data_IF_933498136166
#
_entry.id   IF_933498136166
#
_cell.length_a   1.000
_cell.length_b   1.000
_cell.length_c   1.000
_cell.angle_alpha   90.00
_cell.angle_beta   90.00
_cell.angle_gamma   90.00
#
_symmetry.space_group_name_H-M   'P 1'
#
loop_
_entity.id
_entity.type
_entity.pdbx_description
1 polymer ?
#
# COMPACT_ATOMS: atom_id res chain seq x y z
N UNK A 1 10.55 14.05 -0.51
CA UNK A 1 9.75 14.74 0.15
C UNK A 1 8.25 14.83 -0.33
N UNK A 2 8.16 14.71 -1.48
CA UNK A 2 6.78 14.47 -1.91
C UNK A 2 6.46 13.52 -1.80
N UNK A 3 6.84 12.47 -1.93
CA UNK A 3 6.46 10.74 -2.18
C UNK A 3 5.79 10.61 -0.80
N UNK A 4 6.27 10.56 0.32
CA UNK A 4 6.82 10.71 1.31
C UNK A 4 5.41 11.53 2.41
N UNK A 5 5.32 12.64 1.85
CA UNK A 5 3.97 13.01 2.21
C UNK A 5 2.43 12.81 1.68
N UNK A 6 2.60 12.37 0.34
CA UNK A 6 1.60 11.37 -0.23
C UNK A 6 1.27 10.13 0.24
N UNK A 7 2.09 9.41 0.88
CA UNK A 7 1.86 8.09 1.46
C UNK A 7 1.30 8.43 2.89
N UNK A 8 2.01 9.49 3.25
CA UNK A 8 1.05 9.77 5.04
C UNK A 8 0.16 10.49 4.57
N UNK A 9 -0.75 11.11 3.81
CA UNK A 9 -1.77 11.37 3.53
C UNK A 9 -2.91 10.59 2.91
N UNK A 10 -2.17 9.47 2.14
CA UNK A 10 -2.77 8.38 1.87
C UNK A 10 -3.35 7.48 2.58
N UNK A 11 -2.28 6.81 3.59
CA UNK A 11 -2.49 5.81 4.83
C UNK A 11 -3.62 6.55 5.53
N UNK A 12 -3.96 8.19 5.41
CA UNK A 12 -4.59 8.41 6.68
C UNK A 12 -5.56 8.42 6.53
N UNK A 13 -6.07 9.05 4.86
CA UNK A 13 -7.17 8.61 4.10
C UNK A 13 -7.88 7.38 4.33
N UNK A 14 -7.27 6.73 4.27
CA UNK A 14 -7.23 4.99 4.02
C UNK A 14 -7.97 4.71 4.83
N UNK A 15 -8.06 5.03 6.38
CA UNK A 15 -9.23 4.54 7.51
C UNK A 15 -10.54 4.69 7.06
N UNK A 16 -11.07 5.39 6.03
CA UNK A 16 -12.22 5.76 6.05
C UNK A 16 -12.37 5.24 4.22
N UNK A 17 -11.43 5.39 3.88
CA UNK A 17 -11.42 5.01 2.20
C UNK A 17 -11.69 3.39 1.87
N UNK A 18 -10.54 3.01 2.51
CA UNK A 18 -10.27 1.19 2.40
C UNK A 18 -11.52 0.18 2.63
N UNK A 19 -12.24 0.68 4.36
CA UNK A 19 -13.44 0.06 4.57
C UNK A 19 -14.20 0.46 3.77
N UNK A 20 -14.85 1.96 3.21
CA UNK A 20 -15.64 1.68 1.97
C UNK A 20 -15.77 1.34 0.98
N UNK A 21 -14.53 1.22 0.03
CA UNK A 21 -14.35 0.81 -0.55
C UNK A 21 -14.43 -0.85 -0.88
N UNK A 22 -14.15 -1.57 -0.01
CA UNK A 22 -14.49 -2.58 0.61
C UNK A 22 -15.84 -3.25 0.39
N UNK A 23 -16.39 -2.20 1.13
CA UNK A 23 -18.12 -2.95 1.23
C UNK A 23 -18.87 -2.22 0.06
N UNK A 24 -18.32 -1.78 -0.60
CA UNK A 24 -18.87 -1.11 -2.34
C UNK A 24 -18.65 -2.04 -3.26
N UNK A 25 -17.52 -2.81 -3.24
CA UNK A 25 -17.07 -3.72 -4.14
C UNK A 25 -17.90 -4.96 -3.59
N UNK A 26 -17.56 -5.43 -2.38
CA UNK A 26 -18.58 -6.88 -2.31
C UNK A 26 -19.76 -7.06 -2.42
N UNK A 27 -20.84 -5.41 -2.22
CA UNK A 27 -21.64 -5.28 -2.19
C UNK A 27 -22.43 -5.28 -3.87
N UNK A 28 -21.30 -4.99 -4.55
CA UNK A 28 -21.35 -4.66 -5.88
C UNK A 28 -21.53 -5.66 -6.90
N UNK A 29 -20.16 -7.04 -6.66
CA UNK A 29 -19.67 -8.34 -7.03
C UNK A 29 -20.17 -9.33 -6.85
N UNK A 30 -21.38 -9.40 -5.30
CA UNK A 30 -21.98 -10.57 -4.62
C UNK A 30 -23.08 -10.13 -4.32
N UNK A 31 -23.75 -9.07 -3.89
CA UNK A 31 -25.07 -8.96 -3.80
C UNK A 31 -25.17 -8.86 -2.47
N UNK A 32 -24.50 -9.14 -1.47
CA UNK A 32 -25.05 -9.72 -0.08
C UNK A 32 -24.03 -8.60 0.69
N UNK A 33 -25.03 -8.34 1.61
CA UNK A 33 -24.15 -7.55 2.79
C UNK A 33 -23.12 -8.56 3.88
N UNK A 34 -21.73 -8.10 3.23
CA UNK A 34 -20.95 -8.67 4.45
C UNK A 34 -20.74 -8.21 5.59
N UNK A 35 -20.63 -8.42 6.72
CA UNK A 35 -21.07 -7.85 8.39
C UNK A 35 -18.90 -7.89 8.03
N UNK A 36 -18.51 -6.61 7.94
CA UNK A 36 -17.08 -6.20 8.01
C UNK A 36 -17.15 -6.23 9.44
N UNK A 37 -15.90 -6.64 10.39
CA UNK A 37 -15.93 -6.49 11.82
C UNK A 37 -14.74 -5.08 11.43
N UNK A 38 -15.82 -3.90 11.66
CA UNK A 38 -15.24 -2.38 11.76
C UNK A 38 -14.26 -2.29 12.46
N UNK A 39 -14.85 -2.22 13.79
CA UNK A 39 -13.74 -2.11 15.36
C UNK A 39 -11.83 -2.97 14.77
N UNK A 40 -12.13 -4.67 14.41
CA UNK A 40 -11.08 -5.12 13.71
C UNK A 40 -10.32 -4.25 12.50
N UNK A 41 -10.73 -3.76 11.73
CA UNK A 41 -10.63 -3.11 10.51
C UNK A 41 -9.93 -1.55 10.75
N UNK A 42 -10.51 -1.33 11.28
CA UNK A 42 -10.16 0.34 12.10
C UNK A 42 -9.01 0.28 13.73
N UNK A 43 -8.99 -0.71 14.19
CA UNK A 43 -7.75 -1.66 15.17
C UNK A 43 -6.62 -1.63 14.08
N UNK A 44 -6.47 -2.35 12.86
CA UNK A 44 -5.44 -2.40 12.36
C UNK A 44 -4.95 -1.13 11.26
N UNK A 45 -5.99 -1.00 11.39
CA UNK A 45 -5.83 0.99 10.25
C UNK A 45 -4.84 1.57 11.68
N UNK A 46 -5.38 1.84 12.57
CA UNK A 46 -5.09 2.68 13.49
C UNK A 46 -3.35 2.46 13.88
N UNK A 47 -3.23 1.31 13.91
CA UNK A 47 -2.02 0.71 14.34
C UNK A 47 -0.78 1.13 13.39
N UNK A 48 -1.38 0.90 12.18
CA UNK A 48 -0.51 1.21 10.99
C UNK A 48 -0.05 2.68 10.89
N UNK A 49 -1.30 3.37 11.08
CA UNK A 49 -0.91 5.19 11.24
C UNK A 49 -0.41 5.51 12.74
N UNK A 50 -0.41 4.87 13.74
CA UNK A 50 0.48 5.12 15.17
C UNK A 50 1.94 4.92 14.40
N UNK A 51 2.33 4.06 13.91
CA UNK A 51 3.64 2.88 13.59
C UNK A 51 4.16 4.11 12.80
N UNK A 52 3.59 4.72 11.40
CA UNK A 52 4.11 5.74 10.31
C UNK A 52 4.33 7.25 11.21
N UNK A 53 3.36 7.60 12.18
CA UNK A 53 3.36 8.85 12.78
C UNK A 53 4.61 8.82 13.81
N UNK A 54 4.87 7.69 14.66
CA UNK A 54 5.89 7.41 15.35
C UNK A 54 7.25 7.75 14.75
N UNK A 55 7.25 6.75 13.69
CA UNK A 55 8.56 6.94 13.05
C UNK A 55 8.72 8.12 12.19
N UNK A 56 8.12 8.82 11.84
CA UNK A 56 8.14 10.01 11.34
C UNK A 56 8.45 11.22 12.36
N UNK A 57 7.66 11.51 13.46
CA UNK A 57 8.05 12.05 14.45
C UNK A 57 9.54 11.52 15.14
N UNK A 58 9.93 10.45 15.36
CA UNK A 58 10.96 10.21 15.57
C UNK A 58 12.68 10.17 14.49
N UNK A 59 11.99 10.30 13.39
CA UNK A 59 12.77 11.02 11.68
C UNK A 59 13.16 12.31 12.23
N UNK A 60 12.33 12.91 12.88
CA UNK A 60 12.19 14.67 12.66
C UNK A 60 13.03 14.74 14.09
N UNK A 61 12.90 14.10 15.49
CA UNK A 61 13.53 14.67 16.62
C UNK A 61 14.93 14.40 16.56
N UNK A 62 15.30 13.02 15.85
CA UNK A 62 16.67 12.66 15.81
C UNK A 62 17.22 12.72 14.25
N UNK A 63 17.75 13.55 13.80
CA UNK A 63 17.90 13.59 12.17
C UNK A 63 19.14 12.95 12.05
N UNK A 64 20.13 13.05 12.82
CA UNK A 64 21.71 12.09 13.29
C UNK A 64 21.45 10.33 13.01
N UNK A 65 20.13 10.39 12.93
CA UNK A 65 19.57 8.80 13.51
C UNK A 65 18.49 8.33 11.83
N UNK A 66 18.16 9.30 11.20
CA UNK A 66 17.57 8.69 10.01
C UNK A 66 18.23 7.43 9.08
N UNK A 67 19.21 7.86 8.83
CA UNK A 67 20.19 6.73 7.79
C UNK A 67 20.19 5.21 9.17
N UNK A 68 20.37 5.12 10.06
CA UNK A 68 20.66 4.06 10.57
C UNK A 68 18.91 3.49 11.09
N UNK A 69 18.05 4.34 11.27
CA UNK A 69 16.07 3.83 11.09
C UNK A 69 15.92 3.41 9.62
N UNK A 70 16.71 3.74 8.22
CA UNK A 70 16.06 3.83 7.25
C UNK A 70 16.58 2.38 6.96
N UNK A 71 18.21 2.04 7.06
CA UNK A 71 18.69 0.87 7.50
C UNK A 71 17.83 -0.66 7.99
N UNK A 72 17.89 0.02 9.02
CA UNK A 72 16.82 -1.03 9.95
C UNK A 72 15.19 -1.47 9.33
N UNK A 73 14.78 -0.44 8.54
CA UNK A 73 13.16 -0.49 8.28
C UNK A 73 13.75 -1.09 7.06
N UNK A 74 14.49 -1.17 6.26
CA UNK A 74 14.61 -1.84 5.23
C UNK A 74 15.04 -3.56 5.28
N UNK A 75 15.76 -3.64 6.31
CA UNK A 75 16.40 -5.09 6.86
C UNK A 75 14.46 -5.57 7.00
N UNK A 76 13.82 -5.08 8.25
CA UNK A 76 12.82 -5.19 8.58
C UNK A 76 11.94 -5.93 7.55
N UNK A 77 12.00 -4.75 6.39
CA UNK A 77 11.09 -5.28 5.31
C UNK A 77 11.11 -6.09 4.45
N UNK A 78 12.14 -6.83 4.34
CA UNK A 78 13.27 -7.96 3.62
C UNK A 78 13.11 -9.20 4.48
N UNK A 79 13.74 -9.15 5.72
CA UNK A 79 12.75 -10.19 6.50
C UNK A 79 11.34 -10.42 6.58
N UNK A 80 10.47 -9.46 6.26
CA UNK A 80 9.25 -9.74 6.57
C UNK A 80 8.56 -10.19 5.17
N UNK A 81 9.24 -9.99 4.02
CA UNK A 81 9.37 -10.38 2.91
C UNK A 81 9.76 -11.84 2.44
N UNK A 82 10.58 -12.19 2.97
CA UNK A 82 11.49 -13.44 2.77
C UNK A 82 10.22 -14.45 4.28
N UNK A 83 9.80 -14.29 4.96
CA UNK A 83 9.07 -14.60 5.74
C UNK A 83 7.64 -14.85 5.24
N UNK A 84 6.95 -13.73 4.81
CA UNK A 84 5.96 -14.30 3.91
C UNK A 84 6.16 -15.36 2.73
N UNK A 85 7.29 -15.11 1.98
CA UNK A 85 7.53 -16.12 1.15
C UNK A 85 7.47 -17.46 1.30
N UNK A 86 8.58 -18.11 2.80
CA UNK A 86 9.01 -19.20 3.22
C UNK A 86 7.15 -19.68 3.74
N UNK A 87 6.47 -18.82 4.44
CA UNK A 87 5.54 -19.34 4.76
C UNK A 87 3.95 -19.40 4.06
N UNK A 88 4.42 -19.04 2.38
CA UNK A 88 3.26 -19.10 1.41
C UNK A 88 3.49 -20.33 0.38
N UNK A 89 5.05 -20.40 0.33
CA UNK A 89 5.78 -21.62 0.18
C UNK A 89 5.40 -23.23 0.35
N UNK A 90 4.63 -22.97 1.97
CA UNK A 90 4.46 -24.53 2.77
C UNK A 90 2.87 -24.93 2.21
N UNK A 91 2.38 -23.75 2.08
CA UNK A 91 0.57 -24.82 2.19
C UNK A 91 0.10 -24.16 0.73
N UNK A 92 0.91 -23.24 -0.30
CA UNK A 92 -0.08 -22.94 -1.15
C UNK A 92 0.77 -22.10 -2.25
N UNK A 93 1.92 -22.77 -2.74
CA UNK A 93 3.18 -22.66 -3.58
C UNK A 93 2.78 -21.55 -4.27
N UNK A 94 3.46 -20.32 -4.59
CA UNK A 94 3.31 -19.08 -5.45
C UNK A 94 3.65 -19.54 -7.22
N UNK A 95 4.64 -20.50 -7.21
CA UNK A 95 4.96 -21.15 -8.31
C UNK A 95 3.65 -21.94 -9.30
N UNK A 96 2.68 -22.37 -8.43
CA UNK A 96 2.26 -23.46 -8.46
C UNK A 96 0.17 -23.18 -9.28
N UNK A 97 0.62 -21.73 -9.61
CA UNK A 97 -0.38 -21.15 -10.00
C UNK A 97 -1.00 -20.99 -11.64
N UNK A 98 -1.76 -21.02 -11.50
CA UNK A 98 -2.43 -20.84 -13.31
C UNK A 98 -1.46 -19.60 -13.48
N UNK A 99 -1.23 -19.54 -15.08
CA UNK A 99 -1.22 -18.03 -15.95
C UNK A 99 -2.43 -16.66 -15.64
N UNK A 100 -3.61 -17.15 -15.74
CA UNK A 100 -4.44 -16.30 -15.48
C UNK A 100 -4.48 -16.16 -13.88
N UNK A 101 -4.03 -16.26 -13.12
CA UNK A 101 -3.79 -15.76 -11.27
C UNK A 101 -2.40 -14.65 -11.69
N UNK A 102 -1.57 -15.03 -12.59
CA UNK A 102 -0.64 -13.69 -12.70
C UNK A 102 -0.73 -12.33 -13.00
N UNK A 103 -1.87 -12.64 -14.40
CA UNK A 103 -2.28 -12.16 -15.33
C UNK A 103 -3.77 -11.07 -14.09
N UNK A 104 -4.28 -11.93 -13.83
CA UNK A 104 -5.40 -11.33 -12.61
C UNK A 104 -4.55 -10.47 -11.70
N UNK A 105 -3.60 -10.91 -11.49
CA UNK A 105 -2.66 -9.35 -10.53
C UNK A 105 -2.08 -8.19 -10.72
N UNK A 106 -1.08 -9.06 -11.90
CA UNK A 106 -0.53 -7.76 -12.30
C UNK A 106 -1.38 -6.46 -12.97
N UNK A 107 -3.09 -6.77 -13.74
CA UNK A 107 -3.78 -6.24 -14.38
C UNK A 107 -4.01 -4.94 -13.60
N UNK A 108 -4.64 -4.96 -12.70
CA UNK A 108 -4.88 -3.80 -11.48
C UNK A 108 -3.97 -2.82 -11.34
N UNK A 109 -2.45 -3.43 -11.34
CA UNK A 109 -0.98 -2.67 -10.96
C UNK A 109 -0.95 -1.95 -12.23
N UNK A 110 -0.62 -2.66 -13.33
CA UNK A 110 -0.85 -2.25 -15.33
C UNK A 110 -1.84 -0.97 -15.22
N UNK A 111 -2.99 -1.43 -14.47
CA UNK A 111 -4.31 -0.05 -15.08
C UNK A 111 -4.05 1.29 -13.81
N UNK A 112 -3.41 0.64 -12.65
CA UNK A 112 -3.30 1.82 -11.78
C UNK A 112 -2.40 2.37 -12.40
N UNK A 113 -1.40 2.01 -12.86
CA UNK A 113 0.10 3.05 -13.19
C UNK A 113 -0.66 3.45 -14.74
N UNK A 114 -1.24 2.99 -15.40
CA UNK A 114 -1.65 3.87 -16.25
C UNK A 114 -2.49 4.75 -16.68
N UNK A 115 -3.75 4.72 -15.37
CA UNK A 115 -4.34 5.59 -15.23
C UNK A 115 -3.94 6.90 -14.32
N UNK A 116 -3.06 6.34 -13.13
CA UNK A 116 -2.20 7.74 -12.63
C UNK A 116 -1.27 8.26 -13.62
N UNK A 117 -0.72 7.81 -14.60
CA UNK A 117 0.08 8.41 -16.19
C UNK A 117 -0.83 9.43 -16.39
N UNK A 118 -1.88 8.95 -17.08
CA UNK A 118 -2.59 9.70 -17.63
C UNK A 118 -2.94 11.07 -17.07
N UNK A 119 -3.71 10.42 -15.84
CA UNK A 119 -4.21 11.50 -14.85
C UNK A 119 -3.13 12.60 -15.40
N UNK A 120 -2.04 12.36 -14.37
CA UNK A 120 -0.61 13.46 -14.34
C UNK A 120 -0.51 14.17 -15.81
N UNK A 121 -0.70 13.87 -16.33
CA UNK A 121 -1.18 14.08 -17.71
C UNK A 121 -2.11 15.33 -18.15
N UNK A 122 -2.90 14.96 -17.58
CA UNK A 122 -4.29 15.91 -17.62
C UNK A 122 -3.81 17.31 -16.64
N UNK A 123 -3.53 16.88 -15.31
CA UNK A 123 -3.59 17.93 -14.76
C UNK A 123 -1.69 18.62 -14.65
N UNK A 124 -1.17 18.49 -15.74
CA UNK A 124 0.20 18.76 -16.48
C UNK A 124 1.25 19.06 -15.44
N UNK A 125 1.37 18.00 -14.39
CA UNK A 125 2.50 17.91 -13.17
C UNK A 125 3.80 18.19 -14.19
N UNK A 126 4.68 18.33 -13.41
CA UNK A 126 6.78 18.80 -13.80
C UNK A 126 6.79 16.79 -13.85
N UNK A 127 7.60 16.20 -14.87
CA UNK A 127 8.04 15.03 -14.97
C UNK A 127 8.47 14.18 -14.14
N UNK A 128 9.20 14.93 -12.56
CA UNK A 128 10.02 13.99 -11.75
C UNK A 128 8.17 14.05 -10.64
N UNK A 129 7.49 14.48 -10.71
CA UNK A 129 6.04 14.75 -9.71
C UNK A 129 5.11 13.68 -10.65
N UNK A 130 4.95 13.32 -12.22
CA UNK A 130 4.26 12.55 -12.26
C UNK A 130 4.86 11.12 -12.37
N UNK A 131 6.03 11.03 -12.36
CA UNK A 131 7.30 9.68 -11.75
C UNK A 131 6.45 9.21 -10.23
N UNK A 132 6.72 10.36 -9.91
CA UNK A 132 6.17 9.97 -8.17
C UNK A 132 4.90 9.49 -8.04
N UNK A 133 4.27 10.01 -8.87
CA UNK A 133 2.71 9.51 -8.18
C UNK A 133 2.27 8.78 -9.10
N UNK A 134 2.86 8.05 -10.18
CA UNK A 134 3.01 7.26 -10.82
C UNK A 134 3.36 5.66 -9.80
N UNK A 135 4.18 5.94 -9.31
CA UNK A 135 5.09 5.44 -8.40
C UNK A 135 4.20 4.19 -7.10
N UNK A 136 3.67 5.86 -6.37
CA UNK A 136 3.29 5.62 -5.10
C UNK A 136 1.84 5.65 -5.28
N UNK A 137 0.94 4.99 -6.84
CA UNK A 137 -0.11 4.68 -6.92
C UNK A 137 -0.37 2.82 -7.07
N UNK A 138 1.15 2.61 -7.70
CA UNK A 138 1.04 1.63 -8.19
C UNK A 138 1.93 0.15 -6.84
N UNK A 139 2.63 1.09 -5.90
CA UNK A 139 3.01 0.16 -5.09
C UNK A 139 1.82 -0.04 -4.08
N UNK A 140 1.27 -0.87 -4.13
CA UNK A 140 0.49 -1.41 -2.57
C UNK A 140 1.18 -2.40 -2.16
#
# INVERSE_FOLDING_TARGET
>A
ALSVGMTACSTALSIVAMPLSTFGYVRAMYGASVWLNWSMLAASISVALAATAVGLMSSYARPLWRRKFNVLGNVAGLALFAFGAATSSRDDPIWDKSPRFYFAVALPCVLGLLSAFALSWCFRLEAPQRVALAVETCYQ
#
